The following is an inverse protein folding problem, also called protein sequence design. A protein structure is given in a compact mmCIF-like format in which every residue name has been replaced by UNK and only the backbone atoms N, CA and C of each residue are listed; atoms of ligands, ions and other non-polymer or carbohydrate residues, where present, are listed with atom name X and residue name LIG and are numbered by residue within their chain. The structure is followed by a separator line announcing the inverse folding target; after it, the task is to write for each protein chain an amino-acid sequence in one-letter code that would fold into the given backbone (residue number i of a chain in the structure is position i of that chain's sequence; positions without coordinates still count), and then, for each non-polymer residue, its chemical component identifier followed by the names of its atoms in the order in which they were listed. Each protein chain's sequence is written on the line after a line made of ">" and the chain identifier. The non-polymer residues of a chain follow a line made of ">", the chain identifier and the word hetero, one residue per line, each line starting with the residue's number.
data_IF_343282580524
#
_entry.id   IF_343282580524
#
_cell.length_a   1.000
_cell.length_b   1.000
_cell.length_c   1.000
_cell.angle_alpha   90.00
_cell.angle_beta   90.00
_cell.angle_gamma   90.00
#
_symmetry.space_group_name_H-M   'P 1'
#
loop_
_entity.id
_entity.type
_entity.pdbx_description
1 polymer ?
#
# COMPACT_ATOMS: atom_id res chain seq x y z
N UNK A 1 11.26 12.15 -11.58
CA UNK A 1 12.78 12.04 -12.40
C UNK A 1 12.52 12.26 -13.79
N UNK A 2 12.83 13.47 -14.02
CA UNK A 2 12.77 14.63 -14.91
C UNK A 2 14.00 15.36 -14.76
N UNK A 3 15.06 15.29 -14.67
CA UNK A 3 16.05 16.90 -14.56
C UNK A 3 15.24 18.11 -15.21
N UNK A 4 15.65 19.13 -14.80
CA UNK A 4 15.54 20.31 -15.29
C UNK A 4 15.90 20.37 -17.33
N UNK A 5 15.09 20.20 -18.12
CA UNK A 5 15.79 20.17 -19.23
C UNK A 5 15.83 18.77 -19.94
N UNK A 6 15.25 17.95 -19.48
CA UNK A 6 15.08 16.67 -20.01
C UNK A 6 13.52 16.48 -20.37
N UNK A 7 13.32 16.10 -21.47
CA UNK A 7 11.71 15.98 -22.68
C UNK A 7 11.65 13.89 -22.36
N UNK A 8 12.60 13.54 -21.78
CA UNK A 8 12.35 11.84 -22.19
C UNK A 8 13.19 10.92 -21.08
N UNK A 9 12.56 10.41 -20.21
CA UNK A 9 12.75 9.27 -18.99
C UNK A 9 13.74 8.63 -20.06
N UNK A 10 13.65 8.53 -21.49
CA UNK A 10 14.26 7.39 -21.99
C UNK A 10 15.88 8.18 -22.62
N UNK A 11 16.85 7.69 -22.90
CA UNK A 11 17.43 6.10 -22.26
C UNK A 11 17.37 6.04 -20.96
N UNK A 12 17.25 4.52 -20.41
CA UNK A 12 16.72 4.72 -19.22
C UNK A 12 18.21 4.59 -18.79
N UNK A 13 18.40 5.22 -17.40
CA UNK A 13 19.79 5.46 -16.97
C UNK A 13 20.11 4.66 -15.88
N UNK A 14 19.04 4.69 -14.91
CA UNK A 14 19.09 3.27 -13.58
C UNK A 14 18.33 1.91 -14.22
N UNK A 15 18.90 1.43 -15.10
CA UNK A 15 17.92 0.20 -15.00
C UNK A 15 17.74 -0.44 -13.28
N UNK A 16 17.91 -0.86 -12.92
CA UNK A 16 17.79 -1.70 -11.36
C UNK A 16 16.59 -0.84 -10.58
N UNK A 17 16.54 0.22 -11.15
CA UNK A 17 15.03 1.16 -10.07
C UNK A 17 14.56 1.29 -10.79
N UNK A 18 14.92 1.17 -12.73
CA UNK A 18 13.20 0.99 -13.01
C UNK A 18 12.62 -0.25 -13.53
N UNK A 19 13.55 -1.66 -13.37
CA UNK A 19 13.04 -2.64 -13.36
C UNK A 19 12.52 -3.05 -12.06
N UNK A 20 12.60 -2.30 -11.01
CA UNK A 20 11.57 -2.69 -9.79
C UNK A 20 10.78 -1.40 -9.35
N UNK A 21 10.25 -0.41 -10.15
CA UNK A 21 9.45 -0.10 -10.67
C UNK A 21 8.34 -0.63 -11.49
N UNK A 22 8.73 -1.29 -12.48
CA UNK A 22 8.01 -2.39 -13.44
C UNK A 22 7.18 -3.06 -12.63
N UNK A 23 8.33 -3.85 -11.89
CA UNK A 23 8.26 -5.01 -10.70
C UNK A 23 6.68 -4.46 -9.71
N UNK A 24 6.91 -3.14 -9.54
CA UNK A 24 5.98 -2.80 -8.20
C UNK A 24 4.74 -2.50 -9.39
N UNK A 25 4.58 -2.21 -10.76
CA UNK A 25 3.19 -1.44 -11.52
C UNK A 25 2.38 -2.89 -11.84
N UNK A 26 3.72 -4.41 -11.83
CA UNK A 26 3.04 -5.42 -11.58
C UNK A 26 2.11 -5.87 -10.61
N UNK A 27 2.26 -5.61 -9.14
CA UNK A 27 1.73 -5.99 -8.33
C UNK A 27 0.24 -4.98 -8.10
N UNK A 28 -0.14 -3.88 -8.79
CA UNK A 28 -1.46 -3.38 -8.90
C UNK A 28 -2.58 -4.22 -9.06
N UNK A 29 -3.69 -3.66 -7.62
CA UNK A 29 -4.47 -4.00 -7.43
C UNK A 29 -5.80 -2.90 -6.71
N UNK A 30 -6.69 -3.18 -6.65
CA UNK A 30 -7.68 -2.54 -5.97
C UNK A 30 -8.35 -3.19 -5.16
N UNK A 31 -9.01 -2.17 -3.48
CA UNK A 31 -9.71 -2.58 -2.83
C UNK A 31 -10.90 -3.72 -3.05
N UNK A 32 -11.62 -3.25 -4.15
CA UNK A 32 -12.65 -4.07 -4.56
C UNK A 32 -12.59 -5.60 -5.33
N UNK A 33 -10.78 -5.83 -5.30
CA UNK A 33 -10.48 -7.03 -5.65
C UNK A 33 -10.37 -8.09 -4.12
N UNK A 34 -10.67 -7.42 -3.23
CA UNK A 34 -10.52 -8.52 -2.05
C UNK A 34 -12.05 -8.60 -1.31
N UNK A 35 -12.74 -9.55 -1.43
CA UNK A 35 -13.81 -9.82 -1.02
C UNK A 35 -13.76 -10.10 0.53
N UNK A 36 -14.86 -8.93 1.61
CA UNK A 36 -15.24 -9.16 2.54
C UNK A 36 -15.95 -10.18 3.13
N UNK A 37 -16.74 -10.91 2.12
CA UNK A 37 -18.23 -11.59 1.80
C UNK A 37 -18.09 -12.59 3.39
N UNK A 38 -17.38 -13.35 3.87
CA UNK A 38 -16.78 -14.44 4.38
C UNK A 38 -16.66 -13.68 5.73
N UNK A 39 -15.63 -12.67 5.82
CA UNK A 39 -15.06 -11.93 7.16
C UNK A 39 -16.03 -11.65 8.18
N UNK A 40 -16.65 -11.02 7.98
CA UNK A 40 -18.08 -10.49 9.23
C UNK A 40 -18.76 -11.63 9.45
N UNK A 41 -18.84 -12.37 8.90
CA UNK A 41 -19.79 -13.63 9.84
C UNK A 41 -18.74 -14.77 10.65
N UNK A 42 -17.26 -14.41 9.99
CA UNK A 42 -15.86 -14.96 10.48
C UNK A 42 -15.87 -14.00 12.21
N UNK A 43 -15.93 -12.43 11.83
CA UNK A 43 -15.38 -11.99 13.07
C UNK A 43 -16.82 -12.22 13.93
N UNK A 44 -17.97 -12.26 13.55
CA UNK A 44 -19.24 -12.66 14.65
C UNK A 44 -19.05 -13.58 15.55
N UNK A 45 -18.11 -14.68 14.70
CA UNK A 45 -17.52 -15.84 15.84
C UNK A 45 -16.39 -15.66 16.86
N UNK A 46 -15.66 -14.51 16.83
CA UNK A 46 -14.65 -14.46 17.36
C UNK A 46 -15.11 -14.21 19.10
N UNK A 47 -14.24 -14.18 20.13
CA UNK A 47 -14.24 -13.84 21.54
C UNK A 47 -13.67 -12.33 21.65
N UNK A 48 -14.27 -11.53 22.76
CA UNK A 48 -14.02 -10.18 23.21
C UNK A 48 -12.64 -9.68 22.95
N UNK A 49 -11.43 -10.81 23.68
CA UNK A 49 -10.27 -10.54 23.19
C UNK A 49 -9.67 -10.41 21.66
N UNK A 50 -9.87 -11.39 20.92
CA UNK A 50 -9.59 -11.16 19.33
C UNK A 50 -10.39 -10.17 18.53
N UNK A 51 -12.06 -9.53 18.73
CA UNK A 51 -12.07 -8.74 18.25
C UNK A 51 -11.51 -7.73 18.76
N UNK A 52 -11.15 -6.98 19.78
CA UNK A 52 -10.20 -6.60 20.12
C UNK A 52 -9.10 -5.66 20.02
N UNK A 53 -7.97 -7.41 19.67
CA UNK A 53 -6.82 -7.31 18.89
C UNK A 53 -7.25 -6.94 17.89
N UNK A 54 -7.80 -7.47 16.89
CA UNK A 54 -7.90 -6.76 15.27
C UNK A 54 -8.44 -5.66 15.13
N UNK A 55 -9.15 -4.99 15.71
CA UNK A 55 -9.55 -3.79 15.98
C UNK A 55 -8.94 -2.64 16.36
N UNK A 56 -7.58 -2.95 17.41
CA UNK A 56 -6.33 -2.30 17.67
C UNK A 56 -5.16 -2.55 16.33
N UNK A 57 -5.10 -3.47 15.94
CA UNK A 57 -4.07 -3.79 14.78
C UNK A 57 -4.67 -2.67 13.41
N UNK A 58 -5.86 -2.92 12.74
CA UNK A 58 -6.66 -2.34 11.96
C UNK A 58 -6.34 -0.25 12.49
N UNK A 59 -6.99 -0.32 13.27
CA UNK A 59 -6.72 1.13 14.13
C UNK A 59 -4.59 1.61 13.80
N UNK A 60 -4.08 0.92 14.30
CA UNK A 60 -2.88 1.38 14.28
C UNK A 60 -2.29 1.24 12.72
N UNK A 61 -2.53 0.64 11.86
CA UNK A 61 -2.27 0.75 9.92
C UNK A 61 -3.26 1.79 9.48
N UNK A 62 -4.71 1.98 9.91
CA UNK A 62 -4.89 3.16 9.71
C UNK A 62 -4.29 4.18 9.73
N UNK A 63 -3.77 4.73 11.17
CA UNK A 63 -3.20 5.85 11.52
C UNK A 63 -1.72 6.21 10.39
N UNK A 64 -0.87 4.58 10.57
CA UNK A 64 0.22 4.54 10.25
C UNK A 64 0.47 4.92 8.65
N UNK A 65 -0.35 4.46 7.96
CA UNK A 65 -0.57 4.73 6.16
C UNK A 65 -0.31 6.38 5.94
N UNK A 66 -1.47 6.94 6.60
CA UNK A 66 -1.23 8.61 6.29
C UNK A 66 0.18 9.52 6.46
N UNK A 67 0.53 8.77 8.05
CA UNK A 67 1.85 9.12 8.46
C UNK A 67 3.41 8.61 7.36
N UNK A 68 3.49 7.98 6.84
CA UNK A 68 4.11 7.38 5.98
C UNK A 68 4.28 7.75 4.46
N UNK A 69 2.64 8.20 4.09
CA UNK A 69 2.42 8.94 2.57
C UNK A 69 3.19 10.37 3.35
N UNK A 70 2.41 11.04 3.69
CA UNK A 70 3.04 12.50 4.36
C UNK A 70 5.21 12.24 4.06
N UNK A 71 5.74 11.23 4.50
CA UNK A 71 6.67 11.27 4.46
C UNK A 71 7.42 11.34 3.10
N UNK A 72 6.70 9.99 2.17
CA UNK A 72 7.43 10.35 1.51
C UNK A 72 7.26 11.30 0.30
N UNK A 73 6.44 11.92 0.38
CA UNK A 73 5.63 13.19 -0.35
C UNK A 73 6.13 14.15 0.08
N UNK A 74 6.46 14.95 1.10
CA UNK A 74 6.94 15.80 1.85
C UNK A 74 9.02 16.07 2.38
N UNK A 75 9.44 14.84 2.31
CA UNK A 75 11.24 14.71 2.47
C UNK A 75 11.13 13.81 1.30
#
# INVERSE_FOLDING_TARGET
>A
MISKGVKSIFPIKHQDIWDKYKLHIQAFWTPEEVSLHDDLRDLETLNDGEKHFIKHVLAYFANSEAMINENLASR
#
